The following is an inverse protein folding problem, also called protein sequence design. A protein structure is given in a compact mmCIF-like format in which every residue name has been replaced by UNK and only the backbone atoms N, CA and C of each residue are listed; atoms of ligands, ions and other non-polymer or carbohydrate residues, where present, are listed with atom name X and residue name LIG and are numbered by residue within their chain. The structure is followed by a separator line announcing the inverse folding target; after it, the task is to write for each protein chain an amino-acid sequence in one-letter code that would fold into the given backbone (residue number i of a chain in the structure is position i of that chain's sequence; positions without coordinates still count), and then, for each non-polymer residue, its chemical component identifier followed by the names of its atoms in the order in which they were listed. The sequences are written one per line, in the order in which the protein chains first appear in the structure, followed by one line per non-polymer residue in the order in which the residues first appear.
data_IF_988163435555
#
_entry.id   IF_988163435555
#
_cell.length_a   1.000
_cell.length_b   1.000
_cell.length_c   1.000
_cell.angle_alpha   90.00
_cell.angle_beta   90.00
_cell.angle_gamma   90.00
#
_symmetry.space_group_name_H-M   'P 1'
#
loop_
_entity.id
_entity.type
_entity.pdbx_description
1 polymer ?
#
# COMPACT_ATOMS: atom_id res chain seq x y z
N UNK A 1 5.32 15.29 3.46
CA UNK A 1 3.95 14.33 3.37
C UNK A 1 5.14 12.87 3.44
N UNK A 2 4.61 12.01 4.38
CA UNK A 2 4.95 10.71 4.61
C UNK A 2 4.16 9.87 3.79
N UNK A 3 4.79 8.76 3.71
CA UNK A 3 3.74 7.34 2.94
C UNK A 3 3.67 6.30 4.32
N UNK A 4 3.29 5.64 4.05
CA UNK A 4 2.99 4.94 4.81
C UNK A 4 2.56 3.29 4.07
N UNK A 5 2.55 2.22 4.36
CA UNK A 5 2.04 0.88 3.36
C UNK A 5 1.52 0.22 4.82
N UNK A 6 0.26 -0.56 5.05
CA UNK A 6 -0.20 -1.15 5.85
C UNK A 6 -0.18 -2.46 4.94
N UNK A 7 0.13 -3.48 5.36
CA UNK A 7 -0.44 -5.34 5.75
C UNK A 7 -0.38 -5.78 6.30
N UNK A 8 -1.31 -6.73 6.33
CA UNK A 8 -1.68 -7.75 7.44
C UNK A 8 -0.78 -9.29 7.09
N UNK A 9 -0.05 -9.51 8.09
CA UNK A 9 0.44 -10.66 8.29
C UNK A 9 1.66 -9.87 8.21
N UNK A 10 3.03 -10.98 8.35
CA UNK A 10 4.58 -10.63 8.30
C UNK A 10 4.84 -11.57 6.80
N UNK A 11 5.69 -10.53 6.54
CA UNK A 11 6.33 -11.15 5.10
C UNK A 11 7.25 -12.23 5.64
N UNK A 12 6.82 -13.63 4.97
CA UNK A 12 7.02 -15.42 5.38
C UNK A 12 8.50 -15.82 4.46
N UNK A 13 8.30 -14.62 3.88
CA UNK A 13 10.01 -15.67 2.97
C UNK A 13 10.83 -14.69 3.34
N UNK A 14 12.28 -15.09 3.54
CA UNK A 14 13.06 -14.24 3.51
C UNK A 14 14.05 -13.79 2.19
N UNK A 15 13.64 -13.93 0.96
CA UNK A 15 14.07 -13.30 0.46
C UNK A 15 13.28 -12.17 -0.09
N UNK A 16 12.31 -12.77 0.04
CA UNK A 16 11.36 -11.18 -0.30
C UNK A 16 11.51 -10.21 0.35
N UNK A 17 11.63 -10.65 1.80
CA UNK A 17 11.94 -9.29 2.62
C UNK A 17 13.03 -9.04 2.59
N UNK A 18 13.95 -9.70 2.24
CA UNK A 18 15.77 -9.11 1.66
C UNK A 18 15.47 -8.05 0.57
N UNK A 19 14.92 -8.33 -0.23
CA UNK A 19 14.30 -7.43 -1.50
C UNK A 19 13.42 -6.11 -1.42
N UNK A 20 12.54 -6.08 -0.49
CA UNK A 20 11.90 -5.14 0.38
C UNK A 20 12.56 -4.71 1.04
N UNK A 21 13.60 -5.05 2.31
CA UNK A 21 14.46 -3.86 1.98
C UNK A 21 15.40 -3.05 1.57
N UNK A 22 15.74 -3.63 0.63
CA UNK A 22 16.40 -3.13 -0.55
C UNK A 22 16.06 -1.81 -1.41
N UNK A 23 14.45 -2.18 -1.62
CA UNK A 23 13.68 -0.97 -2.10
C UNK A 23 13.35 -0.20 -1.20
N UNK A 24 12.88 -0.37 0.07
CA UNK A 24 12.56 0.34 1.16
C UNK A 24 13.86 1.24 1.42
N UNK A 25 15.04 0.98 1.50
CA UNK A 25 16.24 2.01 1.34
C UNK A 25 16.02 2.70 0.75
N UNK A 26 16.04 2.35 -0.54
CA UNK A 26 15.88 3.42 -1.71
C UNK A 26 15.17 4.08 -1.70
N UNK A 27 14.06 4.21 -1.74
CA UNK A 27 13.03 4.87 -1.50
C UNK A 27 12.90 5.75 -0.27
N UNK A 28 13.59 5.58 0.78
CA UNK A 28 14.02 6.43 2.08
C UNK A 28 14.55 7.56 1.36
N UNK A 29 15.63 7.48 0.48
CA UNK A 29 16.14 8.94 -0.17
C UNK A 29 15.35 9.70 -0.75
N UNK A 30 14.45 9.67 -0.81
CA UNK A 30 12.82 10.50 -1.48
C UNK A 30 11.76 10.87 -0.36
N UNK A 31 11.98 10.26 0.49
CA UNK A 31 10.46 10.30 1.17
C UNK A 31 10.62 9.56 2.61
N UNK A 32 10.61 9.80 3.08
CA UNK A 32 10.04 9.16 4.82
C UNK A 32 8.88 8.21 4.30
N UNK A 33 9.54 6.80 4.45
CA UNK A 33 8.63 5.55 4.02
C UNK A 33 8.58 4.96 5.62
N UNK A 34 7.25 4.17 5.54
CA UNK A 34 7.34 2.74 6.53
C UNK A 34 6.24 1.97 6.03
N UNK A 35 7.22 0.63 6.09
CA UNK A 35 6.27 -0.47 5.99
C UNK A 35 6.13 -0.85 7.50
N UNK A 36 4.47 -1.16 7.48
CA UNK A 36 3.78 -1.38 8.70
C UNK A 36 2.52 -2.41 8.66
N UNK A 37 3.25 -3.60 9.36
CA UNK A 37 2.64 -4.70 9.92
C UNK A 37 1.49 -4.70 10.60
N UNK A 38 0.31 -5.40 10.11
CA UNK A 38 -0.51 -5.94 11.42
C UNK A 38 -0.63 -7.11 11.55
N UNK A 39 -0.48 -7.69 12.92
CA UNK A 39 -0.65 -9.30 13.06
C UNK A 39 -1.79 -9.70 12.65
N UNK A 40 -1.42 -10.84 11.67
CA UNK A 40 -2.75 -11.51 11.63
C UNK A 40 -3.72 -11.73 12.66
N UNK A 41 -5.14 -11.69 12.07
CA UNK A 41 -6.14 -12.25 13.24
C UNK A 41 -5.84 -13.89 13.55
N UNK A 42 -5.86 -14.31 14.88
CA UNK A 42 -6.18 -15.44 15.66
C UNK A 42 -7.31 -16.24 15.28
N UNK A 43 -7.45 -17.49 15.46
CA UNK A 43 -8.36 -18.36 15.23
C UNK A 43 -9.67 -17.88 14.26
N UNK A 44 -9.07 -17.83 13.13
CA UNK A 44 -9.77 -17.03 11.69
C UNK A 44 -11.03 -18.47 11.32
N UNK A 45 -10.69 -19.75 12.03
CA UNK A 45 -11.51 -20.94 11.10
C UNK A 45 -12.92 -20.72 11.57
N UNK A 46 -13.21 -19.83 12.92
CA UNK A 46 -14.12 -20.08 13.34
C UNK A 46 -15.11 -18.78 12.97
N UNK A 47 -15.04 -17.80 11.93
CA UNK A 47 -15.35 -16.32 11.36
C UNK A 47 -15.86 -16.94 10.11
N UNK A 48 -16.90 -16.29 9.63
CA UNK A 48 -17.17 -16.17 8.04
C UNK A 48 -15.86 -14.97 7.52
N UNK A 49 -16.26 -15.19 6.40
CA UNK A 49 -15.13 -14.04 5.26
C UNK A 49 -15.90 -13.00 5.75
N UNK A 50 -17.37 -12.38 6.03
CA UNK A 50 -17.10 -11.16 6.32
C UNK A 50 -17.06 -10.50 7.90
N UNK A 51 -17.08 -11.53 8.56
CA UNK A 51 -16.45 -11.53 10.10
C UNK A 51 -15.02 -10.93 10.07
N UNK A 52 -14.50 -11.91 8.94
CA UNK A 52 -13.18 -11.64 9.05
C UNK A 52 -12.65 -10.21 8.27
N UNK A 53 -13.04 -9.95 7.66
CA UNK A 53 -12.89 -8.60 6.70
C UNK A 53 -13.83 -7.64 7.48
N UNK A 54 -14.75 -7.75 9.06
CA UNK A 54 -14.79 -6.44 9.17
C UNK A 54 -13.41 -6.59 10.86
N UNK A 55 -13.32 -7.65 11.25
CA UNK A 55 -12.28 -7.28 11.75
C UNK A 55 -10.67 -7.21 11.58
N UNK A 56 -10.26 -7.33 10.52
CA UNK A 56 -8.93 -6.64 9.82
C UNK A 56 -9.74 -5.26 9.31
N UNK A 57 -10.55 -4.76 9.31
CA UNK A 57 -10.90 -3.25 8.88
C UNK A 57 -10.86 -2.64 10.37
N UNK A 58 -11.60 -2.96 10.84
CA UNK A 58 -11.34 -2.07 12.41
C UNK A 58 -9.93 -2.38 12.80
N UNK A 59 -9.06 -3.04 12.70
CA UNK A 59 -7.42 -3.21 12.64
C UNK A 59 -6.68 -1.63 11.95
N UNK A 60 -7.50 -2.33 10.48
CA UNK A 60 -7.10 -1.07 9.47
C UNK A 60 -7.35 0.28 9.97
N UNK A 61 -8.40 0.97 10.62
CA UNK A 61 -8.87 1.72 10.90
C UNK A 61 -7.97 2.28 12.23
N UNK A 62 -7.59 1.51 12.87
CA UNK A 62 -6.82 2.04 14.45
C UNK A 62 -5.47 2.12 13.96
N UNK A 63 -5.04 2.18 13.33
CA UNK A 63 -3.92 2.61 12.49
C UNK A 63 -3.49 3.96 11.69
N UNK A 64 -4.74 4.57 11.50
CA UNK A 64 -4.85 5.59 11.08
C UNK A 64 -5.00 7.39 11.77
N UNK A 65 -4.13 7.95 11.41
CA UNK A 65 -4.62 8.89 12.32
C UNK A 65 -5.75 9.93 11.63
N UNK A 66 -6.35 11.06 11.93
CA UNK A 66 -7.57 11.40 11.48
C UNK A 66 -7.26 12.26 10.43
N UNK A 67 -5.98 12.64 10.13
CA UNK A 67 -5.36 13.63 8.73
C UNK A 67 -4.99 12.42 7.90
N UNK A 68 -4.48 11.44 8.20
CA UNK A 68 -4.35 10.81 6.99
C UNK A 68 -5.24 10.58 5.83
N UNK A 69 -4.54 10.65 4.83
CA UNK A 69 -5.06 10.06 3.65
C UNK A 69 -5.12 8.40 3.47
N UNK A 70 -6.25 7.87 3.51
CA UNK A 70 -6.12 6.63 2.67
C UNK A 70 -6.16 6.09 1.67
N UNK A 71 -5.74 5.34 0.58
CA UNK A 71 -5.74 5.06 -0.78
C UNK A 71 -5.75 3.43 -0.24
N UNK A 72 -6.27 2.56 -0.67
CA UNK A 72 -6.68 1.19 -1.31
C UNK A 72 -6.01 0.48 -2.51
N UNK A 73 -5.38 -0.56 -2.02
CA UNK A 73 -4.78 -1.46 -3.07
C UNK A 73 -6.18 -2.49 -3.48
N UNK A 74 -6.51 -2.08 -4.31
CA UNK A 74 -8.08 -3.05 -4.97
C UNK A 74 -7.83 -3.47 -6.35
N UNK A 75 -8.04 -4.44 -6.47
CA UNK A 75 -8.37 -4.96 -8.26
C UNK A 75 -8.85 -4.30 -9.08
N UNK A 76 -10.12 -3.37 -8.35
CA UNK A 76 -11.08 -2.79 -9.21
C UNK A 76 -10.68 -1.44 -8.94
N UNK A 77 -9.57 -1.29 -8.78
CA UNK A 77 -9.37 0.52 -8.16
C UNK A 77 -8.88 1.23 -9.92
N UNK A 78 -8.51 2.38 -9.56
CA UNK A 78 -7.57 3.00 -11.20
C UNK A 78 -6.23 2.35 -11.26
N UNK A 79 -6.53 1.87 -12.46
CA UNK A 79 -4.72 1.67 -13.49
C UNK A 79 -4.28 2.98 -13.50
N UNK A 80 -2.87 3.24 -13.50
CA UNK A 80 -2.19 4.05 -13.84
C UNK A 80 -0.74 3.06 -14.54
N UNK A 81 -0.06 4.10 -15.42
CA UNK A 81 1.66 3.82 -16.14
C UNK A 81 2.21 4.04 -14.67
N UNK A 82 3.73 3.94 -15.03
CA UNK A 82 4.41 4.42 -14.36
C UNK A 82 4.76 5.99 -13.69
N UNK A 83 4.43 6.31 -14.90
CA UNK A 83 4.28 8.09 -15.45
C UNK A 83 3.14 8.49 -14.66
N UNK A 84 2.40 8.07 -15.09
CA UNK A 84 0.62 8.64 -14.32
C UNK A 84 1.35 8.19 -12.64
N UNK A 85 1.54 7.44 -12.30
CA UNK A 85 1.30 6.81 -10.83
C UNK A 85 2.64 7.92 -10.35
N UNK A 86 3.76 8.59 -10.78
CA UNK A 86 4.63 9.44 -10.47
C UNK A 86 3.79 10.95 -10.69
N UNK A 87 2.70 11.02 -11.30
CA UNK A 87 1.81 12.44 -11.33
C UNK A 87 0.65 12.17 -10.62
N UNK A 88 0.28 11.03 -9.80
CA UNK A 88 -0.44 10.52 -8.84
C UNK A 88 0.28 11.05 -7.23
N UNK A 89 1.30 10.75 -7.35
CA UNK A 89 2.20 11.00 -6.11
C UNK A 89 2.18 12.49 -6.15
N UNK A 90 2.71 13.26 -7.02
CA UNK A 90 2.99 14.42 -6.94
C UNK A 90 2.37 15.24 -6.55
N UNK A 91 0.54 15.04 -7.39
CA UNK A 91 -0.15 15.70 -6.57
C UNK A 91 -1.02 15.70 -5.52
N UNK A 92 -0.83 13.97 -4.88
CA UNK A 92 -1.09 14.01 -2.78
C UNK A 92 0.19 14.96 -2.48
N UNK A 93 1.45 15.39 -2.66
CA UNK A 93 2.23 15.70 -2.30
C UNK A 93 2.22 17.50 -2.18
N UNK A 94 1.69 18.16 -3.31
CA UNK A 94 1.12 19.61 -3.78
C UNK A 94 0.02 19.17 -3.26
N UNK A 95 -0.67 18.78 -2.75
CA UNK A 95 -1.86 18.94 -1.96
C UNK A 95 -1.89 19.51 -0.25
N UNK A 96 -0.69 19.39 0.67
CA UNK A 96 -0.73 19.29 1.76
C UNK A 96 -0.80 18.04 2.37
N UNK A 97 -0.95 17.41 2.07
CA UNK A 97 -1.28 16.24 3.11
C UNK A 97 -0.13 15.62 3.76
N UNK A 98 -0.71 15.29 5.02
CA UNK A 98 0.82 15.03 6.47
C UNK A 98 0.90 13.78 6.08
N UNK A 99 0.59 12.49 5.63
CA UNK A 99 0.18 11.45 5.52
C UNK A 99 -0.47 10.37 4.20
N UNK A 100 0.28 9.72 3.42
CA UNK A 100 -0.85 8.98 2.60
C UNK A 100 -0.54 7.63 2.99
N UNK A 101 -1.40 6.87 3.20
CA UNK A 101 -1.39 5.37 3.64
C UNK A 101 -2.11 4.35 2.51
N UNK A 102 -1.18 3.89 1.98
CA UNK A 102 -2.07 2.87 1.05
C UNK A 102 -2.09 1.56 2.12
N UNK A 103 -2.92 0.43 1.71
CA UNK A 103 -3.06 -0.44 2.76
C UNK A 103 -3.11 -1.87 1.65
N UNK A 104 -3.21 -2.88 1.80
CA UNK A 104 -3.06 -3.94 1.26
C UNK A 104 -4.19 -5.11 1.64
N UNK A 105 -5.02 -5.45 1.32
CA UNK A 105 -6.27 -5.98 2.24
C UNK A 105 -6.03 -7.41 2.19
N UNK A 106 -6.71 -8.07 2.92
CA UNK A 106 -6.36 -9.32 3.67
C UNK A 106 -7.32 -10.32 2.17
N UNK A 107 -7.17 -11.30 2.44
CA UNK A 107 -7.90 -12.29 1.37
C UNK A 107 -8.93 -12.40 0.35
N UNK A 108 -10.12 -11.42 1.73
CA UNK A 108 -11.36 -11.52 1.49
C UNK A 108 -11.69 -9.78 0.57
N UNK A 109 -10.69 -8.71 0.61
CA UNK A 109 -10.33 -7.63 0.56
C UNK A 109 -10.76 -6.75 1.54
N UNK A 110 -11.56 -5.96 1.43
CA UNK A 110 -12.04 -4.54 2.82
C UNK A 110 -13.16 -4.88 3.23
N UNK A 111 -13.36 -4.13 4.08
CA UNK A 111 -15.16 -3.90 4.72
C UNK A 111 -15.37 -2.79 4.05
N UNK A 112 -17.04 -2.68 4.20
CA UNK A 112 -17.57 -1.49 4.16
C UNK A 112 -17.12 -0.02 4.73
N UNK A 113 -17.14 -0.50 5.99
CA UNK A 113 -16.20 0.55 6.39
C UNK A 113 -14.64 1.11 6.34
N UNK A 114 -13.88 0.64 5.99
CA UNK A 114 -12.44 0.71 5.09
C UNK A 114 -12.65 1.60 4.13
N UNK A 115 -13.84 0.88 2.85
CA UNK A 115 -13.94 1.67 2.11
C UNK A 115 -14.62 3.55 1.54
N UNK A 116 -15.65 3.07 2.97
CA UNK A 116 -16.01 4.05 3.23
C UNK A 116 -14.66 5.32 3.98
N UNK A 117 -14.14 4.55 4.73
CA UNK A 117 -12.86 5.95 4.63
C UNK A 117 -11.97 6.18 3.95
N UNK A 118 -11.72 5.37 2.69
CA UNK A 118 -10.79 5.29 1.64
C UNK A 118 -11.18 6.43 0.96
N UNK A 119 -10.39 7.62 0.77
CA UNK A 119 -10.15 8.26 -0.76
C UNK A 119 -9.93 7.93 -1.72
N UNK A 120 -9.51 7.06 -2.20
CA UNK A 120 -9.35 6.23 -3.62
C UNK A 120 -9.09 5.02 -3.41
N UNK A 121 -9.16 4.41 -4.23
CA UNK A 121 -8.47 2.68 -4.84
C UNK A 121 -7.54 3.11 -6.43
N UNK A 122 -6.55 1.80 -6.15
CA UNK A 122 -5.47 2.29 -6.96
C UNK A 122 -5.54 0.63 -7.67
N UNK A 123 -5.62 -0.03 -8.87
CA UNK A 123 -4.86 -1.48 -8.91
C UNK A 123 -3.94 -1.14 -9.71
N UNK A 124 -2.62 -2.22 -8.92
CA UNK A 124 -1.51 -2.04 -9.90
C UNK A 124 -1.81 -3.08 -11.08
N UNK A 125 -2.69 -3.86 -11.56
CA UNK A 125 -3.08 -4.64 -12.26
C UNK A 125 -4.15 -5.66 -12.35
N UNK A 126 -4.77 -5.56 -13.63
CA UNK A 126 -6.05 -6.43 -13.46
C UNK A 126 -5.28 -8.25 -12.90
N UNK A 127 -4.74 -8.72 -13.19
CA UNK A 127 -3.55 -9.70 -12.38
C UNK A 127 -4.22 -9.63 -11.05
N UNK A 128 -4.06 -11.01 -10.43
CA UNK A 128 -4.41 -11.17 -8.99
C UNK A 128 -2.64 -11.31 -8.45
N UNK A 129 -1.87 -10.73 -7.68
CA UNK A 129 -0.70 -11.06 -6.81
C UNK A 129 -0.83 -11.65 -5.59
N UNK A 130 -0.32 -12.55 -5.09
CA UNK A 130 0.08 -12.76 -3.84
C UNK A 130 0.18 -11.81 -2.54
N UNK A 131 -0.52 -11.49 -1.31
CA UNK A 131 -0.33 -10.64 -0.78
C UNK A 131 1.32 -10.39 -0.04
N UNK A 132 1.93 -11.18 -0.53
CA UNK A 132 3.11 -11.06 0.10
C UNK A 132 4.37 -10.53 -1.04
N UNK A 133 4.29 -10.86 -2.27
CA UNK A 133 4.49 -10.24 -4.04
C UNK A 133 4.18 -8.84 -4.03
N UNK A 134 2.95 -8.15 -3.54
CA UNK A 134 2.92 -7.10 -4.05
C UNK A 134 2.91 -5.89 -2.97
N UNK A 135 3.14 -6.17 -1.52
CA UNK A 135 4.44 -5.63 -0.96
C UNK A 135 5.47 -4.95 -1.72
N UNK A 136 6.20 -5.95 -2.11
CA UNK A 136 7.44 -5.81 -2.96
C UNK A 136 6.93 -4.75 -4.53
N UNK A 137 6.27 -5.01 -5.11
CA UNK A 137 5.59 -4.09 -6.61
C UNK A 137 5.37 -2.97 -5.41
N UNK A 138 4.59 -2.91 -4.74
CA UNK A 138 4.47 -1.33 -4.04
C UNK A 138 5.16 -0.34 -3.83
N UNK A 139 6.17 -1.08 -2.99
CA UNK A 139 8.02 -0.13 -3.14
C UNK A 139 8.38 -0.37 -3.95
N UNK A 140 8.53 -0.78 -5.26
CA UNK A 140 9.18 -0.71 -6.40
C UNK A 140 8.78 0.57 -6.70
N UNK A 141 7.27 0.72 -7.49
CA UNK A 141 6.58 1.09 -8.00
C UNK A 141 6.59 2.52 -7.29
N UNK A 142 6.65 2.92 -6.19
CA UNK A 142 6.84 4.48 -5.58
C UNK A 142 8.45 4.66 -5.35
N UNK A 143 9.27 3.86 -5.15
CA UNK A 143 10.42 4.39 -5.44
C UNK A 143 10.91 4.75 -7.24
N UNK A 144 10.11 3.93 -8.05
CA UNK A 144 10.43 4.12 -9.93
C UNK A 144 9.67 5.60 -9.55
N UNK A 145 8.38 5.43 -9.08
CA UNK A 145 7.30 6.97 -9.13
C UNK A 145 8.47 8.40 -8.96
N UNK A 146 9.28 8.26 -7.65
CA UNK A 146 10.67 9.25 -7.52
C UNK A 146 11.28 9.40 -7.89
N UNK A 147 11.83 7.93 -8.82
CA UNK A 147 12.43 8.75 -9.71
C UNK A 147 12.74 9.36 -10.94
N UNK A 148 11.42 8.94 -11.58
CA UNK A 148 10.89 9.73 -12.53
C UNK A 148 10.44 11.24 -12.22
N UNK A 149 9.86 11.92 -10.95
CA UNK A 149 10.06 13.06 -10.81
C UNK A 149 11.10 13.89 -10.70
N UNK A 150 12.02 13.09 -10.51
CA UNK A 150 13.51 13.68 -10.15
C UNK A 150 13.93 13.64 -11.55
N UNK A 151 13.53 12.99 -12.78
CA UNK A 151 14.61 12.65 -14.10
C UNK A 151 15.86 11.98 -14.09
N UNK A 152 15.83 10.55 -13.05
CA UNK A 152 16.70 10.22 -12.75
C UNK A 152 16.41 8.96 -14.07
N UNK A 153 17.79 8.30 -14.19
CA UNK A 153 17.68 7.16 -15.38
C UNK A 153 17.27 5.42 -14.75
N UNK A 154 16.57 5.40 -13.95
CA UNK A 154 15.82 4.33 -13.13
C UNK A 154 14.85 3.88 -13.95
N UNK A 155 13.48 4.37 -15.08
CA UNK A 155 13.24 4.33 -15.57
C UNK A 155 13.49 4.29 -16.89
N UNK A 156 12.60 3.33 -17.98
CA UNK A 156 13.19 3.88 -19.18
C UNK A 156 11.85 3.75 -20.08
N UNK A 157 11.29 4.44 -20.61
CA UNK A 157 10.19 4.21 -22.25
C UNK A 157 10.65 3.34 -22.81
#
# INVERSE_FOLDING_TARGET
MTIKLLAIGKTDNKQLQALIDVYQKRLEFYIKFNLEIIPDIKNVKNLSEAQQKQKEGELILNKLNTTDVLILLDEKGKQHDSIGFSNYLQKHMNSGIKQLVFVIGGPYGFSEDVYNKARGKISLSRMTFSHQMVRLFVIEQLYRGFTILKNEPYHHR
#
